data_IF_881768092252
#
_entry.id   IF_881768092252
#
_cell.length_a   1.000
_cell.length_b   1.000
_cell.length_c   1.000
_cell.angle_alpha   90.00
_cell.angle_beta   90.00
_cell.angle_gamma   90.00
#
_symmetry.space_group_name_H-M   'P 1'
#
loop_
_entity.id
_entity.type
_entity.pdbx_description
1 polymer ?
#
# COMPACT_ATOMS: atom_id res chain seq x y z
N UNK A 1 -16.60 9.26 -48.35
CA UNK A 1 -17.47 9.94 -46.73
C UNK A 1 -17.51 8.51 -46.09
N UNK A 2 -16.70 8.90 -44.59
CA UNK A 2 -17.10 7.34 -44.09
C UNK A 2 -17.86 7.18 -43.27
N UNK A 3 -18.74 6.38 -43.01
CA UNK A 3 -19.70 5.96 -42.47
C UNK A 3 -19.44 5.97 -40.51
N UNK A 4 -19.93 6.49 -39.48
CA UNK A 4 -19.55 6.17 -37.94
C UNK A 4 -19.49 4.48 -38.20
N UNK A 5 -18.61 4.26 -37.64
CA UNK A 5 -18.07 2.63 -37.03
C UNK A 5 -19.24 1.84 -35.76
N UNK A 6 -20.04 2.79 -35.40
CA UNK A 6 -21.71 2.21 -35.05
C UNK A 6 -22.64 2.26 -35.65
N UNK A 7 -23.17 3.11 -36.41
CA UNK A 7 -23.83 3.29 -36.79
C UNK A 7 -23.35 3.74 -38.74
N UNK A 8 -23.85 2.38 -38.68
CA UNK A 8 -23.70 2.43 -40.94
C UNK A 8 -24.26 3.46 -41.50
N UNK A 9 -25.53 4.22 -40.70
CA UNK A 9 -26.85 5.38 -41.48
C UNK A 9 -26.39 6.79 -41.25
N UNK A 10 -25.16 6.72 -40.28
CA UNK A 10 -25.05 8.37 -40.28
C UNK A 10 -23.45 8.30 -39.97
N UNK A 11 -23.13 9.88 -40.91
CA UNK A 11 -22.02 10.21 -41.61
C UNK A 11 -21.56 10.53 -40.42
N UNK A 12 -20.06 9.94 -40.52
CA UNK A 12 -18.46 10.52 -39.56
C UNK A 12 -18.08 11.94 -39.84
N UNK A 13 -18.14 12.27 -38.55
CA UNK A 13 -17.73 14.30 -38.61
C UNK A 13 -16.04 14.16 -38.02
N UNK A 14 -16.10 13.43 -36.93
CA UNK A 14 -14.68 13.33 -36.25
C UNK A 14 -13.78 11.45 -36.07
N UNK A 15 -12.77 11.51 -36.04
CA UNK A 15 -12.23 10.13 -35.47
C UNK A 15 -11.48 10.28 -33.96
N UNK A 16 -11.34 9.21 -33.30
CA UNK A 16 -11.68 8.97 -31.72
C UNK A 16 -9.98 8.98 -32.43
N UNK A 17 -9.14 9.65 -30.99
CA UNK A 17 -8.03 10.10 -30.80
C UNK A 17 -7.28 8.99 -30.17
N UNK A 18 -8.20 8.32 -29.92
CA UNK A 18 -7.51 6.81 -29.23
C UNK A 18 -7.09 5.44 -30.15
N UNK A 19 -8.31 5.69 -31.09
CA UNK A 19 -8.45 4.30 -31.95
C UNK A 19 -8.36 4.71 -33.44
N UNK A 20 -8.66 5.44 -33.67
CA UNK A 20 -8.62 6.80 -35.40
C UNK A 20 -10.06 6.27 -35.99
N UNK A 21 -11.18 5.40 -34.98
CA UNK A 21 -12.17 5.14 -35.54
C UNK A 21 -13.40 6.16 -36.11
N UNK A 22 -14.04 6.42 -37.21
CA UNK A 22 -14.98 7.39 -37.30
C UNK A 22 -15.98 7.80 -36.69
N UNK A 23 -16.43 8.69 -36.26
CA UNK A 23 -17.43 8.47 -35.12
C UNK A 23 -18.78 9.59 -35.59
N UNK A 24 -19.91 9.49 -35.75
CA UNK A 24 -20.54 10.69 -35.77
C UNK A 24 -21.11 11.29 -34.43
N UNK A 25 -21.87 12.72 -34.52
CA UNK A 25 -22.11 13.62 -33.73
C UNK A 25 -22.46 12.63 -32.36
N UNK A 26 -23.23 11.85 -32.60
CA UNK A 26 -24.20 11.05 -31.58
C UNK A 26 -22.58 10.20 -30.55
N UNK A 27 -22.07 9.87 -31.24
CA UNK A 27 -20.63 8.96 -30.64
C UNK A 27 -19.96 9.24 -30.27
N UNK A 28 -19.84 10.81 -31.00
CA UNK A 28 -18.61 11.76 -30.44
C UNK A 28 -18.24 12.00 -28.53
N UNK A 29 -17.76 11.23 -27.69
CA UNK A 29 -18.09 11.76 -26.46
C UNK A 29 -16.75 12.62 -26.04
N UNK A 30 -16.42 13.89 -25.76
CA UNK A 30 -15.68 14.25 -25.72
C UNK A 30 -15.12 14.44 -24.19
N UNK A 31 -13.88 14.45 -23.82
CA UNK A 31 -12.78 13.91 -22.87
C UNK A 31 -12.24 15.06 -22.64
N UNK A 32 -12.11 16.18 -21.83
CA UNK A 32 -11.24 17.61 -22.19
C UNK A 32 -11.34 18.14 -23.68
N UNK A 33 -12.12 17.91 -24.54
CA UNK A 33 -12.83 18.45 -25.77
C UNK A 33 -11.73 17.51 -26.51
N UNK A 34 -11.17 16.52 -26.36
CA UNK A 34 -10.78 15.56 -27.12
C UNK A 34 -11.81 14.38 -27.43
N UNK A 35 -12.23 13.31 -28.70
CA UNK A 35 -13.27 12.94 -29.26
C UNK A 35 -12.78 11.15 -28.65
N UNK A 36 -13.43 10.89 -28.25
CA UNK A 36 -12.89 9.23 -27.98
C UNK A 36 -14.50 8.47 -28.40
N UNK A 37 -14.26 7.43 -28.65
CA UNK A 37 -15.49 6.25 -28.70
C UNK A 37 -15.29 5.42 -27.09
N UNK A 38 -17.05 4.87 -27.05
CA UNK A 38 -16.99 4.03 -26.25
C UNK A 38 -15.96 3.20 -25.48
N UNK A 39 -15.75 2.33 -26.98
CA UNK A 39 -14.69 0.97 -26.29
C UNK A 39 -13.44 1.76 -26.12
N UNK A 40 -12.88 2.94 -26.33
CA UNK A 40 -11.82 3.49 -25.72
C UNK A 40 -11.73 4.52 -24.21
N UNK A 41 -12.98 4.70 -24.44
CA UNK A 41 -13.23 5.47 -22.93
C UNK A 41 -13.66 3.95 -21.86
N UNK A 42 -13.77 3.04 -22.35
CA UNK A 42 -14.08 1.48 -21.19
C UNK A 42 -12.75 1.51 -20.95
N UNK A 43 -11.92 0.43 -22.02
CA UNK A 43 -10.79 0.43 -21.57
C UNK A 43 -10.17 1.21 -20.98
N UNK A 44 -10.07 2.43 -21.00
CA UNK A 44 -8.98 3.78 -20.24
C UNK A 44 -9.42 3.18 -18.59
N UNK A 45 -10.90 2.93 -18.55
CA UNK A 45 -11.09 3.08 -16.87
C UNK A 45 -11.31 1.61 -16.37
N UNK A 46 -11.10 0.44 -17.36
CA UNK A 46 -10.80 -0.66 -16.65
C UNK A 46 -8.89 -0.64 -16.48
N UNK A 47 -8.46 0.12 -17.22
CA UNK A 47 -6.85 0.29 -17.29
C UNK A 47 -6.61 1.18 -15.29
N UNK A 48 -7.44 1.96 -15.36
CA UNK A 48 -7.35 2.81 -13.85
C UNK A 48 -7.86 2.53 -12.89
N UNK A 49 -9.29 1.26 -13.45
CA UNK A 49 -9.60 0.12 -12.31
C UNK A 49 -8.05 -1.05 -11.92
N UNK A 50 -7.67 -1.33 -12.63
CA UNK A 50 -6.81 -2.49 -12.76
C UNK A 50 -5.38 -1.96 -12.00
N UNK A 51 -5.18 -0.31 -12.42
CA UNK A 51 -3.99 0.17 -11.60
C UNK A 51 -4.56 0.60 -10.29
N UNK A 52 -6.08 0.84 -9.57
CA UNK A 52 -6.14 1.30 -8.24
C UNK A 52 -6.81 -0.24 -7.68
N UNK A 53 -6.93 -1.15 -8.86
CA UNK A 53 -6.86 -2.70 -7.91
C UNK A 53 -5.57 -3.09 -7.40
N UNK A 54 -4.53 -2.84 -8.22
CA UNK A 54 -2.73 -3.21 -7.88
C UNK A 54 -2.35 -2.11 -6.74
N UNK A 55 -3.38 -0.97 -6.61
CA UNK A 55 -3.20 0.09 -5.67
C UNK A 55 -3.99 0.19 -4.45
N UNK A 56 -4.94 -0.69 -4.50
CA UNK A 56 -5.31 -1.48 -3.37
C UNK A 56 -4.45 -2.16 -2.58
N UNK A 57 -3.39 -2.59 -2.98
CA UNK A 57 -2.47 -2.77 -1.98
C UNK A 57 -1.81 -1.36 -1.83
N UNK A 58 -1.86 -0.95 -0.44
CA UNK A 58 -1.61 0.29 0.05
C UNK A 58 0.11 0.29 -0.29
N UNK A 59 -0.15 1.42 -1.07
CA UNK A 59 1.90 1.46 -1.46
C UNK A 59 2.20 2.26 -0.08
N UNK A 60 2.71 1.47 1.07
CA UNK A 60 4.08 1.35 1.52
C UNK A 60 4.61 0.31 0.86
N UNK A 61 5.79 0.88 0.48
CA UNK A 61 6.87 0.21 -0.02
C UNK A 61 7.30 -0.92 0.78
N UNK A 62 7.15 -2.23 0.70
CA UNK A 62 7.55 -3.60 1.54
C UNK A 62 7.31 -4.32 0.12
N UNK A 63 7.85 -4.93 -0.60
CA UNK A 63 8.12 -6.12 -1.12
C UNK A 63 7.31 -6.81 -0.80
N UNK A 64 6.16 -7.53 -1.16
CA UNK A 64 5.49 -8.41 -1.02
C UNK A 64 6.37 -10.00 -0.58
N UNK A 65 7.28 -10.25 -0.62
CA UNK A 65 8.19 -10.71 0.26
C UNK A 65 6.99 -12.09 0.95
N UNK A 66 7.31 -13.15 0.84
CA UNK A 66 6.35 -14.01 1.58
C UNK A 66 7.08 -13.57 3.38
N UNK A 67 6.83 -12.64 3.89
CA UNK A 67 7.49 -12.23 5.67
C UNK A 67 6.84 -13.27 6.56
N UNK A 68 7.81 -14.77 6.33
CA UNK A 68 7.45 -15.47 7.52
C UNK A 68 7.24 -15.04 8.73
N UNK A 69 6.20 -15.20 9.35
CA UNK A 69 6.22 -14.42 10.85
C UNK A 69 7.23 -14.89 11.92
N UNK A 70 8.28 -16.11 11.50
CA UNK A 70 9.05 -16.31 12.34
C UNK A 70 10.30 -16.01 12.23
N UNK A 71 10.40 -15.20 10.59
CA UNK A 71 11.93 -14.64 10.58
C UNK A 71 11.28 -13.39 11.18
N UNK A 72 10.39 -12.40 11.33
CA UNK A 72 10.22 -11.36 12.11
C UNK A 72 10.38 -11.36 13.41
N UNK A 73 10.04 -13.06 14.25
CA UNK A 73 10.35 -12.90 15.50
C UNK A 73 11.68 -13.39 15.65
N UNK A 74 12.35 -13.73 15.18
CA UNK A 74 14.21 -13.80 14.88
C UNK A 74 14.54 -11.94 14.98
N UNK A 75 14.07 -11.50 14.26
CA UNK A 75 14.70 -9.95 13.95
C UNK A 75 14.48 -9.14 15.08
N UNK A 76 13.12 -9.78 15.84
CA UNK A 76 12.64 -9.06 16.92
C UNK A 76 13.54 -8.89 18.11
N UNK A 77 13.97 -10.35 18.07
CA UNK A 77 14.67 -11.19 19.32
C UNK A 77 15.83 -10.42 19.29
N UNK A 78 16.78 -9.97 18.18
CA UNK A 78 17.93 -9.46 17.91
C UNK A 78 18.26 -7.94 18.76
N UNK A 79 17.02 -7.06 17.87
CA UNK A 79 17.16 -5.46 18.16
C UNK A 79 15.97 -5.30 18.41
N UNK A 80 15.33 -4.84 19.39
CA UNK A 80 13.66 -4.23 19.78
C UNK A 80 13.35 -2.88 18.57
N UNK A 81 12.96 -3.67 17.65
CA UNK A 81 12.04 -1.99 16.75
C UNK A 81 12.34 -3.03 15.15
N UNK A 82 13.20 -4.14 15.59
CA UNK A 82 13.67 -4.67 14.04
C UNK A 82 12.63 -5.10 13.26
N UNK A 83 11.49 -5.81 13.84
CA UNK A 83 10.68 -6.84 13.66
C UNK A 83 9.43 -5.64 12.69
N UNK A 84 9.67 -4.51 13.70
CA UNK A 84 8.68 -3.64 12.85
C UNK A 84 9.08 -2.90 11.81
N UNK A 85 10.23 -2.73 11.83
CA UNK A 85 10.82 -2.32 10.31
C UNK A 85 10.80 -3.33 9.35
N UNK A 86 10.86 -4.74 9.68
CA UNK A 86 10.46 -5.97 8.38
C UNK A 86 9.37 -6.12 7.89
N UNK A 87 7.98 -4.96 8.88
CA UNK A 87 6.95 -5.32 8.76
C UNK A 87 6.66 -4.01 8.13
N UNK A 88 7.55 -2.91 7.74
CA UNK A 88 7.26 -1.88 7.12
C UNK A 88 6.71 -1.13 7.87
N UNK A 89 6.26 -0.84 9.28
CA UNK A 89 5.57 -0.13 10.01
C UNK A 89 6.88 1.11 10.91
N UNK A 90 7.04 2.00 9.95
CA UNK A 90 8.04 2.76 10.20
C UNK A 90 7.85 3.75 11.66
N UNK A 91 6.05 3.84 11.71
CA UNK A 91 5.58 4.28 13.32
C UNK A 91 5.97 4.09 14.07
N UNK A 92 5.59 2.34 13.86
CA UNK A 92 5.99 1.60 14.90
C UNK A 92 6.98 1.34 15.51
N UNK A 93 7.88 1.22 15.10
CA UNK A 93 9.11 1.18 14.77
C UNK A 93 10.23 2.53 15.52
N UNK A 94 9.69 3.57 15.51
CA UNK A 94 10.10 4.57 16.23
C UNK A 94 9.23 4.75 17.42
N UNK A 95 8.37 4.01 17.71
CA UNK A 95 7.67 4.11 19.37
C UNK A 95 8.53 3.37 19.85
N UNK A 96 8.64 1.92 19.80
CA UNK A 96 9.72 1.21 20.45
C UNK A 96 10.90 1.36 20.52
N UNK A 97 11.83 2.09 19.73
CA UNK A 97 13.05 2.91 19.58
C UNK A 97 13.18 3.77 20.94
N UNK A 98 12.48 4.80 20.94
CA UNK A 98 12.03 5.67 22.00
C UNK A 98 11.41 5.51 23.54
N UNK A 99 11.22 4.28 23.22
CA UNK A 99 10.56 3.45 24.51
C UNK A 99 11.94 2.77 25.20
N UNK A 100 12.40 2.72 24.52
CA UNK A 100 13.59 1.76 24.92
C UNK A 100 14.86 2.84 25.20
N UNK A 101 14.49 3.70 24.26
CA UNK A 101 15.82 4.79 24.69
C UNK A 101 15.79 5.69 25.77
N UNK A 102 14.83 5.93 25.96
CA UNK A 102 14.24 6.10 27.46
C UNK A 102 14.45 5.68 28.53
N UNK A 103 14.17 4.43 28.42
CA UNK A 103 14.59 3.49 29.83
C UNK A 103 15.95 3.34 29.79
N UNK A 104 16.86 3.27 28.97
CA UNK A 104 18.33 3.58 29.17
C UNK A 104 18.74 4.66 29.89
N UNK A 105 18.52 5.84 29.20
CA UNK A 105 18.25 7.28 29.83
C UNK A 105 17.59 7.41 31.44
N UNK A 106 16.78 6.42 31.83
CA UNK A 106 16.52 6.48 33.11
C UNK A 106 17.22 5.90 34.00
N UNK A 107 17.92 4.16 33.21
CA UNK A 107 18.26 3.76 34.43
C UNK A 107 20.09 4.09 34.48
N UNK A 108 20.75 5.22 33.76
CA UNK A 108 22.29 5.88 33.78
C UNK A 108 22.09 7.12 35.25
N UNK A 109 20.41 7.53 34.94
CA UNK A 109 20.12 8.80 36.19
C UNK A 109 19.94 8.09 37.62
N UNK A 110 19.77 6.77 37.45
CA UNK A 110 18.67 6.67 38.96
C UNK A 110 19.65 5.23 39.44
N UNK A 111 20.59 4.30 39.16
CA UNK A 111 21.15 3.22 39.51
C UNK A 111 19.95 2.27 40.01
N UNK A 112 18.75 2.07 39.17
CA UNK A 112 18.20 1.45 38.45
C UNK A 112 18.26 -0.13 37.39
N UNK A 113 19.10 -0.41 38.09
CA UNK A 113 19.56 -1.55 36.92
C UNK A 113 18.56 -2.72 37.12
N UNK A 114 17.71 -2.84 38.32
CA UNK A 114 16.26 -3.64 38.37
C UNK A 114 15.80 -3.47 37.49
N UNK A 115 15.10 -2.14 37.90
CA UNK A 115 13.89 -1.36 36.73
C UNK A 115 14.10 -1.62 35.42
N UNK A 116 15.05 -1.36 34.80
CA UNK A 116 15.70 -1.48 33.40
C UNK A 116 15.61 -2.63 32.68
N UNK A 117 16.63 -3.85 33.64
CA UNK A 117 16.41 -5.01 33.45
C UNK A 117 14.69 -5.66 33.10
N UNK A 118 14.02 -5.52 34.22
CA UNK A 118 12.86 -5.58 34.51
C UNK A 118 11.68 -4.82 32.83
N UNK A 119 12.52 -3.54 32.58
CA UNK A 119 11.42 -2.78 31.47
C UNK A 119 12.26 -3.46 30.21
N UNK A 120 13.00 -4.11 29.90
CA UNK A 120 13.70 -4.49 28.84
C UNK A 120 13.15 -5.63 28.49
N UNK A 121 13.48 -6.82 29.50
CA UNK A 121 12.47 -7.93 29.43
C UNK A 121 10.80 -7.71 28.78
N UNK A 122 10.02 -6.88 29.86
CA UNK A 122 8.68 -6.76 29.59
C UNK A 122 8.50 -5.85 27.79
N UNK A 123 9.37 -4.90 27.65
CA UNK A 123 9.24 -4.20 26.13
C UNK A 123 9.49 -5.24 25.10
N UNK A 124 10.57 -5.91 25.40
CA UNK A 124 10.82 -6.61 24.57
C UNK A 124 10.31 -8.47 24.32
N UNK A 125 9.27 -8.66 25.35
CA UNK A 125 8.12 -9.59 25.07
C UNK A 125 7.30 -8.89 24.48
N UNK A 126 6.87 -7.57 24.62
CA UNK A 126 5.57 -6.94 24.34
C UNK A 126 6.02 -6.85 22.85
N UNK A 127 7.21 -6.06 22.40
CA UNK A 127 7.31 -6.27 21.05
C UNK A 127 7.37 -7.25 20.39
N UNK A 128 7.66 -8.71 20.68
CA UNK A 128 7.46 -9.54 19.87
C UNK A 128 6.03 -10.27 19.95
N UNK A 129 5.16 -10.11 21.19
CA UNK A 129 3.87 -10.21 20.88
C UNK A 129 3.34 -9.05 19.47
N UNK A 130 3.70 -8.09 19.82
CA UNK A 130 2.76 -6.84 19.05
C UNK A 130 3.25 -6.80 17.65
N UNK A 131 4.76 -7.52 17.29
CA UNK A 131 4.81 -7.91 15.80
C UNK A 131 4.40 -8.93 15.52
N UNK A 132 4.11 -10.08 16.45
CA UNK A 132 3.34 -11.28 15.95
C UNK A 132 1.85 -10.70 15.66
N UNK A 133 0.66 -10.32 16.51
CA UNK A 133 -0.23 -9.74 16.44
C UNK A 133 -0.41 -9.23 14.86
N UNK A 134 0.82 -8.12 14.73
CA UNK A 134 0.36 -7.37 13.55
C UNK A 134 0.64 -8.21 11.98
N UNK A 135 1.45 -9.19 12.10
CA UNK A 135 1.90 -10.10 11.33
C UNK A 135 0.37 -11.03 10.90
N UNK A 136 -0.25 -11.33 11.98
CA UNK A 136 -1.62 -11.73 12.10
C UNK A 136 -2.78 -11.16 11.32
N UNK A 137 -2.64 -9.95 11.90
CA UNK A 137 -3.82 -8.79 11.29
C UNK A 137 -3.57 -8.74 9.76
N UNK A 138 -2.69 -8.65 9.09
CA UNK A 138 -2.12 -8.44 7.83
C UNK A 138 -2.33 -9.78 6.91
N UNK A 139 -1.99 -11.00 7.92
CA UNK A 139 -2.65 -12.11 7.04
C UNK A 139 -4.03 -12.22 6.80
N UNK A 140 -4.67 -11.79 7.97
CA UNK A 140 -6.57 -11.72 7.76
C UNK A 140 -7.01 -10.59 7.29
N UNK A 141 -6.15 -9.62 6.14
CA UNK A 141 -6.47 -8.84 5.53
C UNK A 141 -7.23 -7.49 6.23
N UNK A 142 -7.25 -7.41 7.72
CA UNK A 142 -7.80 -6.49 8.49
C UNK A 142 -6.33 -5.57 8.72
N UNK A 143 -6.45 -4.86 7.48
CA UNK A 143 -5.39 -3.02 7.62
C UNK A 143 -5.36 -2.73 9.18
N UNK A 144 -4.22 -2.86 9.81
CA UNK A 144 -4.15 -1.92 11.26
C UNK A 144 -4.24 -0.50 11.12
#
# INVERSE_FOLDING_TARGET
MMNCAYHNMNRAVVQCSGCTRPLCPTCDHRIRGFPYCQDCIVTGVELLQRQQASARVPSTTVVRRKTSPFVALMLSFVVPGLGAAYNGQTSKALVHFTIFASFIQMATVTDGVAFFILGFIGTWLFAAVDACRTAQLIRSGLAP
#
